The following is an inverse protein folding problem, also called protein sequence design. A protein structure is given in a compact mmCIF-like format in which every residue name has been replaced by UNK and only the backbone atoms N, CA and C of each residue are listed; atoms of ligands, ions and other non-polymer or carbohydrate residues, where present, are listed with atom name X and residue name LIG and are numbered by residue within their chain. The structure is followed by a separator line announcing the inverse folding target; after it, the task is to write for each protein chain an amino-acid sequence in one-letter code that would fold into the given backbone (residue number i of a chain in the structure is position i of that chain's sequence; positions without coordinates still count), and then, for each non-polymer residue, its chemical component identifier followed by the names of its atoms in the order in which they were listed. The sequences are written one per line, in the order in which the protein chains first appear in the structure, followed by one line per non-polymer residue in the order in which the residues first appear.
data_IF_563765598231
#
_entry.id   IF_563765598231
#
_cell.length_a   1.000
_cell.length_b   1.000
_cell.length_c   1.000
_cell.angle_alpha   90.00
_cell.angle_beta   90.00
_cell.angle_gamma   90.00
#
_symmetry.space_group_name_H-M   'P 1'
#
loop_
_entity.id
_entity.type
_entity.pdbx_description
1 polymer ?
#
# COMPACT_ATOMS: atom_id res chain seq x y z
N UNK A 1 2.48 -22.86 -15.38
CA UNK A 1 2.90 -22.16 -14.25
C UNK A 1 2.56 -20.68 -15.07
N UNK A 2 2.18 -19.74 -14.24
CA UNK A 2 1.96 -18.54 -14.42
C UNK A 2 2.38 -17.65 -13.58
N UNK A 3 3.73 -16.21 -13.89
CA UNK A 3 4.33 -16.31 -13.29
C UNK A 3 3.80 -14.41 -13.53
N UNK A 4 3.30 -13.85 -11.98
CA UNK A 4 2.67 -12.08 -12.05
C UNK A 4 3.59 -11.92 -11.66
N UNK A 5 3.84 -9.96 -12.51
CA UNK A 5 4.46 -9.25 -12.30
C UNK A 5 4.07 -8.51 -10.88
N UNK A 6 3.07 -8.24 -10.26
CA UNK A 6 2.72 -7.76 -9.75
C UNK A 6 2.09 -8.16 -8.48
N UNK A 7 2.05 -7.78 -6.78
CA UNK A 7 2.54 -8.10 -5.60
C UNK A 7 1.23 -8.52 -4.87
N UNK A 8 1.48 -9.48 -4.17
CA UNK A 8 -0.43 -9.63 -3.17
C UNK A 8 -0.93 -10.86 -3.98
N UNK A 9 -1.22 -11.58 -2.56
CA UNK A 9 -2.26 -12.30 -2.75
C UNK A 9 -3.64 -12.23 -3.71
N UNK A 10 -4.24 -11.01 -3.51
CA UNK A 10 -5.40 -10.46 -4.03
C UNK A 10 -5.19 -10.18 -5.41
N UNK A 11 -4.13 -9.95 -5.81
CA UNK A 11 -3.61 -10.15 -7.36
C UNK A 11 -3.53 -11.44 -7.82
N UNK A 12 -3.12 -12.69 -7.08
CA UNK A 12 -3.59 -13.87 -7.62
C UNK A 12 -5.22 -13.84 -8.10
N UNK A 13 -6.09 -13.24 -7.23
CA UNK A 13 -7.63 -13.91 -7.74
C UNK A 13 -8.13 -13.15 -8.51
N UNK A 14 -7.36 -11.59 -8.81
CA UNK A 14 -7.56 -10.89 -9.81
C UNK A 14 -7.04 -11.75 -11.17
N UNK A 15 -6.30 -12.01 -11.52
CA UNK A 15 -5.55 -13.24 -12.84
C UNK A 15 -6.10 -14.06 -13.08
N UNK A 16 -6.69 -14.63 -11.73
CA UNK A 16 -7.40 -15.85 -12.29
C UNK A 16 -9.16 -15.30 -12.59
N UNK A 17 -9.57 -14.17 -12.57
CA UNK A 17 -10.95 -13.80 -12.57
C UNK A 17 -10.80 -13.12 -14.03
N UNK A 18 -9.52 -12.44 -14.30
CA UNK A 18 -9.46 -12.01 -15.97
C UNK A 18 -9.15 -13.12 -16.68
N UNK A 19 -8.55 -14.70 -16.33
CA UNK A 19 -8.48 -15.46 -16.83
C UNK A 19 -9.61 -16.43 -17.39
N UNK A 20 -10.59 -16.10 -16.25
CA UNK A 20 -11.86 -17.04 -16.44
C UNK A 20 -12.82 -16.03 -17.46
N UNK A 21 -12.87 -14.82 -17.53
CA UNK A 21 -13.53 -13.79 -18.44
C UNK A 21 -12.96 -13.71 -19.88
N UNK A 22 -11.36 -14.41 -19.94
CA UNK A 22 -10.39 -14.43 -21.34
C UNK A 22 -11.09 -15.66 -21.90
N UNK A 23 -11.01 -16.98 -20.92
CA UNK A 23 -11.69 -18.49 -21.62
C UNK A 23 -13.40 -18.10 -21.80
N UNK A 24 -14.26 -17.71 -21.30
CA UNK A 24 -15.47 -17.36 -21.90
C UNK A 24 -15.59 -16.84 -23.46
N UNK A 25 -14.53 -15.62 -23.97
CA UNK A 25 -14.29 -15.08 -24.40
C UNK A 25 -13.53 -16.29 -25.74
N UNK A 26 -13.27 -17.17 -25.32
CA UNK A 26 -12.76 -18.29 -26.34
C UNK A 26 -11.00 -17.94 -26.42
N UNK A 27 -10.76 -17.47 -25.50
CA UNK A 27 -8.89 -17.03 -25.37
C UNK A 27 -8.20 -18.07 -25.23
N UNK A 28 -7.53 -18.68 -25.77
CA UNK A 28 -6.45 -19.88 -25.54
C UNK A 28 -5.72 -20.04 -24.46
N UNK A 29 -5.25 -20.54 -23.68
CA UNK A 29 -4.54 -20.84 -22.40
C UNK A 29 -3.19 -20.06 -22.54
N UNK A 30 -2.39 -20.40 -23.66
CA UNK A 30 -1.01 -19.76 -24.00
C UNK A 30 -1.29 -18.37 -24.19
N UNK A 31 -2.43 -17.87 -24.55
CA UNK A 31 -2.26 -16.22 -24.52
C UNK A 31 -3.04 -15.97 -23.25
N UNK A 32 -3.68 -16.59 -22.58
CA UNK A 32 -3.81 -15.78 -21.38
C UNK A 32 -2.71 -15.90 -20.30
N UNK A 33 -2.21 -16.94 -20.16
CA UNK A 33 -0.93 -16.79 -20.10
C UNK A 33 0.28 -16.14 -20.21
N UNK A 34 0.40 -15.50 -21.81
CA UNK A 34 1.21 -14.71 -22.07
C UNK A 34 0.70 -13.14 -21.74
N UNK A 35 -0.54 -13.60 -22.10
CA UNK A 35 -1.19 -11.61 -21.38
C UNK A 35 -0.88 -11.51 -19.48
N UNK A 36 -0.86 -12.38 -19.58
CA UNK A 36 -0.53 -12.08 -17.56
C UNK A 36 0.77 -12.50 -17.21
N UNK A 37 1.57 -13.00 -17.95
CA UNK A 37 3.23 -12.60 -17.81
C UNK A 37 3.65 -11.32 -18.10
N UNK A 38 3.03 -10.84 -19.44
CA UNK A 38 3.75 -9.71 -20.15
C UNK A 38 2.84 -8.21 -19.49
N UNK A 39 1.92 -8.39 -18.51
CA UNK A 39 1.01 -7.53 -17.31
C UNK A 39 2.13 -6.50 -16.93
N UNK A 40 2.01 -5.75 -17.15
CA UNK A 40 3.01 -4.66 -15.76
C UNK A 40 1.70 -3.93 -14.78
N UNK A 41 2.54 -3.81 -14.09
CA UNK A 41 0.84 -2.88 -13.15
C UNK A 41 1.29 -1.71 -13.46
N UNK A 42 -0.20 -0.66 -12.71
CA UNK A 42 -0.19 0.06 -13.28
C UNK A 42 0.31 1.31 -11.84
N UNK A 43 1.17 2.18 -12.24
CA UNK A 43 1.74 3.34 -11.65
C UNK A 43 1.05 3.30 -10.25
N UNK A 44 1.24 3.06 -9.31
CA UNK A 44 0.71 2.81 -7.80
C UNK A 44 -0.42 1.88 -7.49
N UNK A 45 -0.21 0.84 -8.24
CA UNK A 45 -0.92 -0.30 -7.64
C UNK A 45 0.07 -1.24 -7.45
N UNK A 46 0.12 -1.52 -6.06
CA UNK A 46 1.05 -2.41 -5.58
C UNK A 46 2.33 -2.89 -6.21
N UNK A 47 3.23 -1.76 -6.83
CA UNK A 47 4.34 -1.73 -7.33
C UNK A 47 5.49 -2.00 -6.38
N UNK A 48 6.41 -2.95 -6.20
CA UNK A 48 7.34 -2.91 -5.45
C UNK A 48 8.88 -1.94 -5.99
N UNK A 49 9.41 -1.29 -5.29
CA UNK A 49 10.59 -0.65 -5.52
C UNK A 49 11.37 -0.66 -4.85
N UNK A 50 12.52 -0.67 -5.00
CA UNK A 50 13.83 -0.54 -4.23
C UNK A 50 14.10 1.11 -3.97
N UNK A 51 14.33 1.41 -2.85
CA UNK A 51 14.72 2.96 -2.31
C UNK A 51 15.83 2.61 -0.59
N UNK A 52 16.14 4.33 -0.41
CA UNK A 52 17.08 4.31 0.51
C UNK A 52 16.11 4.69 1.88
N UNK A 53 16.20 4.52 2.86
CA UNK A 53 16.05 4.85 3.82
C UNK A 53 17.34 5.33 5.25
N UNK A 54 17.66 6.15 5.71
CA UNK A 54 18.89 6.32 6.71
C UNK A 54 19.73 5.56 6.18
N UNK A 55 20.12 5.65 4.83
CA UNK A 55 21.44 4.48 4.18
C UNK A 55 21.02 3.27 4.61
N UNK A 56 20.08 2.91 4.73
CA UNK A 56 20.08 1.26 4.14
C UNK A 56 19.08 1.05 3.43
N UNK A 57 18.92 0.16 2.02
CA UNK A 57 18.34 -0.40 1.52
C UNK A 57 16.69 -0.91 1.75
N UNK A 58 15.71 -0.74 1.14
CA UNK A 58 14.22 -1.17 1.85
C UNK A 58 14.01 -1.35 1.04
N UNK A 59 12.51 -2.11 0.60
CA UNK A 59 11.15 -2.73 -0.16
C UNK A 59 10.14 -1.63 -0.15
N UNK A 60 10.32 -0.70 -1.08
CA UNK A 60 9.40 0.45 -0.44
C UNK A 60 7.52 -0.42 -2.00
N UNK A 61 6.76 -0.58 -1.37
CA UNK A 61 5.54 -0.75 -2.19
C UNK A 61 4.37 0.59 -2.37
N UNK A 62 4.82 0.65 -3.17
CA UNK A 62 4.02 1.70 -4.45
C UNK A 62 2.54 1.60 -4.58
N UNK A 63 1.13 1.44 -3.60
CA UNK A 63 0.24 1.22 -3.68
C UNK A 63 -0.80 2.46 -4.04
N UNK A 64 -0.22 3.50 -4.33
CA UNK A 64 -0.69 4.81 -3.91
C UNK A 64 -1.77 5.40 -4.80
N UNK A 65 -2.21 4.63 -5.53
CA UNK A 65 -3.34 5.57 -6.71
C UNK A 65 -4.48 5.22 -5.92
N UNK A 66 -5.05 4.28 -4.67
CA UNK A 66 -6.53 4.80 -4.45
C UNK A 66 -6.68 3.99 -2.87
N UNK A 67 -7.57 4.45 -2.36
CA UNK A 67 -7.81 3.11 -0.71
C UNK A 67 -9.18 2.72 -0.73
N UNK A 68 -9.69 1.77 -0.46
CA UNK A 68 -10.99 1.37 0.50
C UNK A 68 -10.28 0.63 1.44
N UNK A 69 -11.33 0.55 2.43
CA UNK A 69 -11.35 -0.44 3.29
C UNK A 69 -10.55 -1.88 3.54
N UNK A 70 -11.35 -2.93 1.82
CA UNK A 70 -10.96 -3.73 1.44
C UNK A 70 -9.46 -3.90 0.99
N UNK A 71 -9.51 -2.99 -0.27
CA UNK A 71 -7.79 -2.89 -0.80
C UNK A 71 -6.87 -2.59 0.68
N UNK A 72 -7.16 -1.57 1.66
CA UNK A 72 -6.04 -1.00 2.77
C UNK A 72 -5.68 -2.99 3.33
N UNK A 73 -6.73 -3.33 3.92
CA UNK A 73 -6.61 -4.85 4.19
C UNK A 73 -5.89 -6.02 3.31
N UNK A 74 -6.11 -5.87 2.36
CA UNK A 74 -4.67 -6.68 1.40
C UNK A 74 -3.84 -5.76 0.65
N UNK A 75 -3.41 -4.62 1.08
CA UNK A 75 -2.08 -4.32 1.64
C UNK A 75 -1.60 -4.03 2.40
N UNK A 76 -2.01 -3.95 3.95
CA UNK A 76 -1.62 -4.32 5.50
C UNK A 76 -0.85 -6.09 4.92
N UNK A 77 -2.04 -6.77 4.64
CA UNK A 77 -1.43 -8.72 4.73
C UNK A 77 -0.43 -8.44 3.34
N UNK A 78 -0.54 -7.62 2.54
CA UNK A 78 0.70 -7.57 1.79
C UNK A 78 2.51 -7.39 2.59
N UNK A 79 1.77 -6.38 2.97
CA UNK A 79 2.71 -5.77 4.21
C UNK A 79 3.70 -6.87 5.07
N UNK A 80 2.83 -7.23 5.60
CA UNK A 80 2.68 -8.28 6.83
C UNK A 80 3.78 -8.91 6.24
N UNK A 81 3.87 -9.82 4.78
CA UNK A 81 4.00 -11.30 4.27
C UNK A 81 5.74 -10.46 4.49
N UNK A 82 6.22 -9.25 4.05
CA UNK A 82 7.65 -9.00 3.91
C UNK A 82 8.35 -8.52 5.26
N UNK A 83 9.60 -8.01 5.07
CA UNK A 83 10.74 -8.22 5.65
C UNK A 83 10.27 -6.81 6.72
N UNK A 84 10.23 -7.78 8.68
CA UNK A 84 10.64 -6.90 9.41
C UNK A 84 12.02 -5.73 9.70
N UNK A 85 11.84 -4.59 9.64
CA UNK A 85 10.57 -3.76 10.31
C UNK A 85 9.61 -3.57 9.39
N UNK A 86 8.36 -3.10 9.72
CA UNK A 86 7.27 -2.86 8.60
C UNK A 86 6.39 -1.23 8.64
N UNK A 87 7.04 -0.19 7.96
CA UNK A 87 6.16 0.79 7.87
C UNK A 87 4.91 0.99 6.83
N UNK A 88 3.99 1.22 7.41
CA UNK A 88 2.51 1.16 6.84
C UNK A 88 2.45 3.13 6.73
N UNK A 89 2.44 4.03 5.50
CA UNK A 89 2.09 4.86 5.39
C UNK A 89 0.99 5.42 4.63
N UNK A 90 -0.09 5.66 5.63
CA UNK A 90 -1.30 5.82 4.99
C UNK A 90 -2.37 6.90 5.19
N UNK A 91 -3.04 7.40 3.72
CA UNK A 91 -3.66 8.33 3.70
C UNK A 91 -4.99 7.94 4.00
N UNK A 92 -5.50 9.27 3.74
CA UNK A 92 -7.42 9.18 4.19
C UNK A 92 -7.47 8.02 3.00
N UNK A 93 -9.27 6.96 3.69
CA UNK A 93 -9.88 6.47 2.78
C UNK A 93 -10.82 7.78 2.44
N UNK A 94 -11.15 7.74 0.97
CA UNK A 94 -12.28 8.34 0.55
C UNK A 94 -13.79 7.21 0.24
N UNK A 95 -14.48 7.56 -0.32
CA UNK A 95 -16.00 7.40 -0.99
C UNK A 95 -16.71 5.85 0.31
N UNK A 96 -15.91 6.58 1.29
CA UNK A 96 -16.50 5.75 2.71
C UNK A 96 -17.66 5.96 3.58
N UNK A 97 -18.49 7.27 2.95
CA UNK A 97 -19.83 8.17 3.31
C UNK A 97 -19.73 8.02 4.96
N UNK A 98 -20.07 7.90 5.60
CA UNK A 98 -20.17 8.54 7.23
C UNK A 98 -19.82 7.55 8.18
N UNK A 99 -19.74 6.34 7.74
CA UNK A 99 -18.65 4.92 8.36
C UNK A 99 -17.02 5.43 8.39
N UNK A 100 -16.64 6.61 7.75
CA UNK A 100 -15.32 6.63 7.28
C UNK A 100 -14.53 6.83 8.62
N UNK A 101 -14.80 7.56 9.38
CA UNK A 101 -13.62 7.36 11.13
C UNK A 101 -13.79 5.97 11.35
N UNK A 102 -14.77 4.76 11.44
CA UNK A 102 -14.85 3.59 11.54
C UNK A 102 -13.76 2.99 11.30
N UNK A 103 -13.91 3.17 9.61
CA UNK A 103 -13.32 1.94 8.51
C UNK A 103 -11.68 2.37 9.09
N UNK A 104 -11.44 4.14 9.22
CA UNK A 104 -9.99 4.23 9.31
C UNK A 104 -9.83 3.34 10.82
N UNK A 105 -10.12 3.46 11.72
CA UNK A 105 -10.52 2.42 13.18
C UNK A 105 -10.43 1.20 12.87
N UNK A 106 -10.67 0.92 12.54
CA UNK A 106 -10.89 -0.72 11.82
C UNK A 106 -9.27 -1.32 11.09
N UNK A 107 -9.22 -0.42 9.91
CA UNK A 107 -7.91 -0.86 9.22
C UNK A 107 -6.64 -0.64 10.19
N UNK A 108 -6.43 0.41 11.49
CA UNK A 108 -5.34 0.65 11.95
C UNK A 108 -5.44 -0.42 13.06
N UNK A 109 -6.49 -1.02 13.72
CA UNK A 109 -6.30 -2.15 14.45
C UNK A 109 -6.08 -3.51 14.35
N UNK A 110 -6.47 -3.66 12.76
CA UNK A 110 -5.79 -4.49 11.66
C UNK A 110 -4.74 -4.59 11.45
N UNK A 111 -4.00 -3.43 11.09
CA UNK A 111 -2.58 -3.30 11.25
C UNK A 111 -1.60 -3.80 12.37
N UNK A 112 -2.43 -3.17 13.30
CA UNK A 112 -1.51 -3.83 14.87
C UNK A 112 -1.46 -5.65 14.73
N UNK A 113 -3.09 -5.78 14.39
CA UNK A 113 -3.09 -7.60 14.85
C UNK A 113 -2.05 -8.04 13.76
N UNK A 114 -1.52 -7.54 12.57
CA UNK A 114 -1.37 -7.92 11.54
C UNK A 114 0.26 -8.17 11.79
N UNK A 115 1.23 -7.34 12.90
CA UNK A 115 2.31 -6.95 13.20
C UNK A 115 3.21 -6.41 12.21
N UNK A 116 2.10 -5.01 11.71
CA UNK A 116 3.20 -4.27 11.38
C UNK A 116 3.66 -3.07 12.28
N UNK A 117 5.18 -2.79 12.28
CA UNK A 117 5.37 -2.03 13.69
C UNK A 117 5.49 -0.79 13.82
N UNK A 118 4.96 0.15 12.68
CA UNK A 118 4.80 1.04 12.86
C UNK A 118 3.70 1.78 11.23
N UNK A 119 3.02 2.56 11.66
CA UNK A 119 2.02 3.56 11.06
C UNK A 119 1.81 4.68 11.29
N UNK A 120 2.25 5.89 10.14
CA UNK A 120 2.14 6.76 9.65
C UNK A 120 1.38 7.15 8.92
N UNK A 121 0.08 8.51 9.77
CA UNK A 121 -0.86 8.48 9.16
C UNK A 121 -1.13 9.69 8.21
N UNK A 122 -1.71 10.32 7.31
CA UNK A 122 -1.89 11.87 7.03
C UNK A 122 -3.49 11.73 6.60
N UNK A 123 -3.86 13.21 6.98
CA UNK A 123 -5.46 13.39 6.56
C UNK A 123 -6.24 13.25 7.72
N UNK A 124 -7.47 13.89 7.84
CA UNK A 124 -8.07 14.10 9.04
C UNK A 124 -9.30 12.91 9.51
N UNK A 125 -9.26 11.98 8.74
CA UNK A 125 -9.95 10.73 9.18
C UNK A 125 -8.66 9.45 9.50
N UNK A 126 -7.59 9.74 9.00
CA UNK A 126 -6.68 8.84 9.34
C UNK A 126 -6.19 8.84 10.77
N UNK A 127 -6.50 9.54 11.66
CA UNK A 127 -6.43 10.10 12.91
C UNK A 127 -6.93 8.71 13.47
N UNK A 128 -8.14 8.25 13.40
CA UNK A 128 -8.91 7.38 13.61
C UNK A 128 -7.83 5.77 13.71
N UNK A 129 -7.30 5.64 12.58
CA UNK A 129 -6.41 4.59 12.04
C UNK A 129 -5.14 4.45 13.45
N UNK A 130 -4.32 5.98 13.45
CA UNK A 130 -3.49 6.12 14.43
C UNK A 130 -3.84 5.68 15.32
N UNK A 131 -4.83 6.57 16.32
CA UNK A 131 -5.11 5.79 17.84
C UNK A 131 -5.58 4.68 17.90
N UNK A 132 -5.98 4.06 17.03
CA UNK A 132 -6.56 2.29 17.21
C UNK A 132 -5.54 1.44 16.47
N UNK A 133 -4.30 1.76 16.01
CA UNK A 133 -3.29 1.46 16.19
C UNK A 133 -2.48 1.34 17.70
N UNK A 134 -2.37 2.41 17.93
CA UNK A 134 -1.32 2.83 19.11
C UNK A 134 0.12 3.04 19.30
N UNK A 135 0.60 2.42 20.25
CA UNK A 135 1.92 2.30 20.17
C UNK A 135 2.62 2.69 18.89
N UNK A 136 3.37 3.19 18.81
CA UNK A 136 4.24 3.10 17.09
C UNK A 136 3.14 3.58 16.06
N UNK A 137 2.63 3.81 16.16
CA UNK A 137 1.69 5.41 15.57
C UNK A 137 2.20 6.89 15.84
N UNK A 138 1.90 7.56 14.20
CA UNK A 138 2.27 8.93 14.44
C UNK A 138 1.16 9.84 13.23
N UNK A 139 0.91 10.74 13.79
CA UNK A 139 -0.61 11.34 12.98
C UNK A 139 -0.42 12.75 11.97
N UNK A 140 -0.83 13.03 10.90
CA UNK A 140 -0.08 14.43 10.38
C UNK A 140 -1.77 15.14 9.33
N UNK A 141 -2.01 16.02 9.84
CA UNK A 141 -3.15 16.65 9.30
C UNK A 141 -2.77 16.61 7.93
N UNK A 142 -1.96 16.53 7.34
CA UNK A 142 -1.95 16.35 5.51
C UNK A 142 -0.71 15.73 4.95
N UNK A 143 -0.57 16.01 3.81
CA UNK A 143 0.56 15.07 3.29
C UNK A 143 2.03 15.44 3.24
N UNK A 144 1.68 17.11 2.80
CA UNK A 144 3.13 17.89 2.93
C UNK A 144 3.50 17.53 4.32
N UNK A 145 3.15 17.74 5.63
CA UNK A 145 3.95 17.79 7.01
C UNK A 145 4.37 16.33 7.33
N UNK A 146 3.36 14.95 6.69
CA UNK A 146 4.26 13.78 6.66
C UNK A 146 5.54 13.72 5.71
N UNK A 147 5.68 14.20 5.03
CA UNK A 147 6.72 14.77 3.86
C UNK A 147 7.66 14.91 4.08
N UNK A 148 7.60 16.20 5.34
CA UNK A 148 8.00 17.17 5.58
C UNK A 148 8.82 16.70 7.13
N UNK A 149 8.31 15.35 7.78
CA UNK A 149 8.43 14.40 8.60
C UNK A 149 9.51 13.32 8.37
N UNK A 150 9.76 13.47 7.03
CA UNK A 150 10.28 12.08 6.26
C UNK A 150 11.71 11.42 7.22
N UNK A 151 12.52 12.48 7.23
CA UNK A 151 13.80 12.53 8.16
C UNK A 151 13.50 11.51 9.50
N UNK A 152 12.66 11.75 10.11
CA UNK A 152 11.99 11.24 11.71
C UNK A 152 11.98 9.62 11.36
N UNK A 153 11.36 9.73 10.06
CA UNK A 153 10.74 8.01 10.04
C UNK A 153 11.51 7.20 10.91
N UNK A 154 10.90 5.98 11.36
CA UNK A 154 11.68 4.65 11.82
C UNK A 154 12.38 3.92 11.09
N UNK A 155 13.32 3.22 11.58
CA UNK A 155 14.39 2.04 10.24
C UNK A 155 13.07 0.82 10.43
N UNK A 156 12.84 0.86 9.17
CA UNK A 156 12.19 -0.15 8.74
C UNK A 156 12.96 -0.90 6.91
N UNK A 157 12.56 -2.55 6.62
CA UNK A 157 13.16 -3.16 6.22
C UNK A 157 11.74 -3.35 4.83
N UNK A 158 10.94 -2.76 5.21
CA UNK A 158 9.41 -2.38 4.19
C UNK A 158 8.70 -1.46 4.33
N UNK A 159 8.38 -0.84 3.71
CA UNK A 159 7.37 0.35 3.21
C UNK A 159 6.42 0.44 2.73
N UNK A 160 5.14 0.65 3.14
CA UNK A 160 4.51 0.48 2.21
C UNK A 160 3.24 1.78 2.02
N UNK A 161 2.71 2.77 1.05
CA UNK A 161 2.49 3.90 0.91
C UNK A 161 1.45 3.91 0.12
N UNK A 162 -0.03 4.21 0.48
CA UNK A 162 -1.40 3.94 0.68
C UNK A 162 -2.05 4.96 0.92
N UNK A 163 -3.03 5.46 -0.02
CA UNK A 163 -4.29 6.47 0.38
C UNK A 163 -5.24 6.55 -0.96
N UNK A 164 -6.31 7.46 -0.67
CA UNK A 164 -7.42 7.60 -2.00
C UNK A 164 -6.42 8.72 -2.87
N UNK A 165 -7.16 8.68 -4.05
CA UNK A 165 -6.43 9.43 -5.07
C UNK A 165 -6.32 11.30 -4.43
N UNK A 166 -7.11 11.61 -4.11
CA UNK A 166 -7.16 12.89 -3.53
C UNK A 166 -6.22 13.23 -2.80
N UNK A 167 -5.50 12.25 -2.06
CA UNK A 167 -4.46 12.53 -1.04
C UNK A 167 -3.08 12.19 -1.54
N UNK A 168 -3.03 12.06 -2.85
CA UNK A 168 -1.73 12.39 -3.60
C UNK A 168 -0.76 11.80 -2.73
N UNK A 169 -0.91 10.30 -2.72
CA UNK A 169 0.43 9.94 -1.68
C UNK A 169 1.51 9.31 -2.57
N UNK A 170 1.46 9.74 -4.14
CA UNK A 170 2.57 9.08 -5.38
C UNK A 170 3.55 9.96 -4.27
N UNK A 171 3.18 11.34 -3.93
CA UNK A 171 4.23 12.37 -3.86
C UNK A 171 5.33 11.82 -2.18
N UNK A 172 4.79 11.10 -1.09
CA UNK A 172 5.04 10.43 -0.36
C UNK A 172 6.30 9.56 -0.83
N UNK A 173 5.60 9.01 -2.29
CA UNK A 173 6.03 7.89 -2.72
C UNK A 173 7.87 8.10 -3.46
N UNK A 174 7.56 9.77 -3.96
CA UNK A 174 8.37 10.59 -4.95
C UNK A 174 9.62 11.06 -3.85
N UNK A 175 9.01 11.00 -2.76
CA UNK A 175 9.56 11.90 -1.49
C UNK A 175 11.16 10.79 -1.41
N UNK A 176 10.35 9.47 -0.74
CA UNK A 176 11.45 8.00 -0.53
C UNK A 176 12.13 7.73 -1.45
N UNK A 177 11.95 7.99 -2.75
CA UNK A 177 12.65 7.83 -3.81
C UNK A 177 13.56 8.82 -4.24
N UNK A 178 13.61 9.94 -4.30
CA UNK A 178 14.64 10.81 -4.40
C UNK A 178 15.54 10.58 -4.03
N UNK A 179 16.83 10.39 -4.14
CA UNK A 179 17.92 10.39 -3.69
C UNK A 179 18.30 11.93 -3.62
N UNK A 180 18.91 12.23 -1.93
CA UNK A 180 19.24 13.28 -1.51
C UNK A 180 20.61 13.34 -2.06
N UNK A 181 20.67 14.59 -2.93
CA UNK A 181 21.83 14.70 -4.06
C UNK A 181 22.60 15.69 -2.91
#
# INVERSE_FOLDING_TARGET
AVQLRIAGAHNVKNALAAAACALATGATLTAIQRGLETFEPVKGRSQIKEATLHGARISLVDDSYNANPDSVRAAIDLLASMHAPRLLLLGDMGEVGDRGPAFHAEVGAYARERGIDHLWCAGAQSAEAARAFGAGARHFGDVPALIAARNDLPAAASVLVKGSRFMQMERVVQALTMENV
#
